data_IF_922210328102
#
_entry.id   IF_922210328102
#
_cell.length_a   1.000
_cell.length_b   1.000
_cell.length_c   1.000
_cell.angle_alpha   90.00
_cell.angle_beta   90.00
_cell.angle_gamma   90.00
#
_symmetry.space_group_name_H-M   'P 1'
#
loop_
_entity.id
_entity.type
_entity.pdbx_description
1 polymer ?
#
# COMPACT_ATOMS: atom_id res chain seq x y z
N UNK A 1 10.52 -0.95 -7.87
CA UNK A 1 10.88 -0.93 -6.05
C UNK A 1 9.84 -0.59 -5.66
N UNK A 2 8.89 -0.63 -4.90
CA UNK A 2 7.83 -0.29 -3.90
C UNK A 2 8.44 -0.20 -2.60
N UNK A 3 8.27 1.09 -1.60
CA UNK A 3 8.51 0.89 -0.13
C UNK A 3 7.42 0.97 0.29
N UNK A 4 6.87 0.46 1.62
CA UNK A 4 5.50 1.55 2.23
C UNK A 4 6.06 1.43 3.73
N UNK A 5 6.33 2.57 4.35
CA UNK A 5 6.37 2.87 5.93
C UNK A 5 5.23 3.19 6.71
N UNK A 6 5.19 2.64 7.90
CA UNK A 6 4.55 2.73 8.86
C UNK A 6 5.32 3.42 9.97
N UNK A 7 4.99 4.32 10.77
CA UNK A 7 4.59 4.48 12.14
C UNK A 7 3.52 4.35 12.95
N UNK A 8 3.59 4.04 14.13
CA UNK A 8 2.54 3.38 14.84
C UNK A 8 2.45 4.39 15.67
N UNK A 9 0.36 4.90 15.71
CA UNK A 9 -0.42 5.33 16.92
C UNK A 9 0.52 5.46 18.29
N UNK A 10 1.30 6.76 18.58
CA UNK A 10 1.38 7.19 19.92
C UNK A 10 1.02 7.53 20.66
N UNK A 11 -0.01 8.80 20.32
CA UNK A 11 -1.16 9.68 21.44
C UNK A 11 -2.21 10.19 20.46
N UNK A 12 -2.89 10.67 20.91
CA UNK A 12 -4.30 11.10 20.54
C UNK A 12 -3.55 12.85 19.25
N UNK A 13 -2.22 13.37 19.45
CA UNK A 13 -1.30 14.11 18.85
C UNK A 13 -0.71 13.84 17.83
N UNK A 14 -0.37 12.38 18.10
CA UNK A 14 0.31 11.27 17.29
C UNK A 14 -0.20 10.42 16.56
N UNK A 15 -1.51 10.11 15.72
CA UNK A 15 -1.99 9.59 15.09
C UNK A 15 -1.47 8.23 14.62
N UNK A 16 -0.54 8.38 14.01
CA UNK A 16 0.74 7.59 13.52
C UNK A 16 0.65 7.62 12.09
N UNK A 17 1.50 7.26 10.90
CA UNK A 17 1.77 7.60 9.79
C UNK A 17 2.10 6.29 8.94
N UNK A 18 1.29 6.73 8.02
CA UNK A 18 2.10 6.14 6.56
C UNK A 18 2.65 6.82 6.05
N UNK A 19 3.63 6.13 4.74
CA UNK A 19 4.15 6.13 3.67
C UNK A 19 4.56 5.48 2.48
N UNK A 20 4.56 6.28 1.26
CA UNK A 20 5.22 5.16 -0.08
C UNK A 20 6.16 5.72 -0.39
N UNK A 21 7.42 4.64 -1.12
CA UNK A 21 7.86 5.35 -2.27
C UNK A 21 7.85 4.66 -2.86
N UNK A 22 7.89 5.07 -4.36
CA UNK A 22 7.87 4.45 -5.38
C UNK A 22 9.39 4.56 -6.66
N UNK A 23 10.09 3.82 -5.99
CA UNK A 23 11.33 3.78 -7.10
C UNK A 23 11.25 2.87 -8.54
N UNK A 24 11.86 3.41 -9.31
CA UNK A 24 12.12 3.22 -10.78
C UNK A 24 13.48 2.60 -11.39
N UNK A 25 13.56 1.50 -11.16
CA UNK A 25 14.82 0.69 -11.70
C UNK A 25 15.79 1.19 -11.02
N UNK A 26 17.07 1.27 -11.74
CA UNK A 26 18.52 1.42 -11.41
C UNK A 26 18.43 3.06 -11.62
N UNK A 27 17.67 4.07 -11.55
CA UNK A 27 17.88 5.20 -12.09
C UNK A 27 17.60 5.95 -10.90
N UNK A 28 18.89 6.57 -10.44
CA UNK A 28 18.71 7.56 -9.83
C UNK A 28 18.27 8.98 -10.18
N UNK A 29 17.19 9.46 -8.78
CA UNK A 29 16.53 10.69 -8.97
C UNK A 29 14.69 10.39 -9.90
N UNK A 30 14.27 9.41 -9.95
CA UNK A 30 13.09 9.02 -10.58
C UNK A 30 11.79 8.94 -9.49
N UNK A 31 12.51 8.20 -8.61
CA UNK A 31 11.86 7.88 -7.27
C UNK A 31 10.64 8.83 -6.38
N UNK A 32 9.40 8.21 -6.89
CA UNK A 32 8.46 9.22 -5.75
C UNK A 32 8.33 8.89 -4.30
N UNK A 33 7.66 9.87 -3.73
CA UNK A 33 8.26 9.80 -2.60
C UNK A 33 6.13 10.42 -2.53
N UNK A 34 5.75 9.55 -1.30
CA UNK A 34 4.42 9.94 -1.50
C UNK A 34 4.11 10.06 0.30
N UNK A 35 3.82 11.46 1.06
CA UNK A 35 3.58 11.56 1.82
C UNK A 35 2.83 12.36 2.13
N UNK A 36 1.14 12.20 2.72
CA UNK A 36 0.33 12.66 2.80
C UNK A 36 -0.50 13.86 4.11
N UNK A 37 0.35 15.01 4.62
CA UNK A 37 0.12 15.26 5.80
C UNK A 37 -1.13 16.49 5.36
N UNK A 38 -2.11 17.06 6.70
CA UNK A 38 -2.83 17.90 6.26
C UNK A 38 -1.77 19.56 6.68
N UNK A 39 -2.42 20.23 6.02
CA UNK A 39 -1.66 21.53 6.13
C UNK A 39 -1.24 22.03 7.25
N UNK A 40 -0.20 22.65 7.55
CA UNK A 40 0.33 23.59 8.68
C UNK A 40 -0.64 24.12 9.47
N UNK A 41 -1.35 24.95 8.47
CA UNK A 41 -2.64 25.62 9.61
C UNK A 41 -3.84 25.23 9.05
N UNK A 42 -3.65 23.79 8.78
CA UNK A 42 -4.85 22.71 8.46
C UNK A 42 -5.98 23.21 7.54
N UNK A 43 -5.71 24.23 7.07
CA UNK A 43 -7.07 25.33 6.51
C UNK A 43 -6.77 25.15 4.90
N UNK A 44 -5.30 24.47 4.34
CA UNK A 44 -4.98 24.25 2.78
C UNK A 44 -4.99 22.99 2.47
N UNK A 45 -4.73 22.58 1.14
CA UNK A 45 -4.48 21.42 0.56
C UNK A 45 -3.34 20.41 1.20
N UNK A 46 -3.14 19.10 1.02
CA UNK A 46 -2.39 18.15 1.36
C UNK A 46 -1.23 19.02 1.41
N UNK A 47 0.08 18.75 2.28
CA UNK A 47 1.51 18.67 1.93
C UNK A 47 1.91 17.76 1.99
N UNK A 48 2.45 17.33 0.84
CA UNK A 48 3.36 16.34 0.04
C UNK A 48 4.72 16.88 1.14
N UNK A 49 5.62 15.62 1.74
CA UNK A 49 6.74 15.90 2.65
C UNK A 49 7.64 14.69 1.36
N UNK A 50 8.90 15.06 2.38
CA UNK A 50 10.13 13.82 1.86
C UNK A 50 10.03 12.96 3.24
N UNK A 51 10.95 12.15 2.68
CA UNK A 51 11.35 10.98 3.57
C UNK A 51 12.32 11.71 4.80
N UNK A 52 12.96 12.36 4.60
CA UNK A 52 13.80 13.17 5.70
C UNK A 52 13.14 13.87 6.61
N UNK A 53 11.83 14.64 5.76
CA UNK A 53 10.83 14.73 6.96
C UNK A 53 10.64 13.88 7.63
N UNK A 54 9.39 13.00 7.77
CA UNK A 54 9.01 12.44 8.53
C UNK A 54 9.69 11.64 9.56
N UNK A 55 10.77 11.28 9.26
CA UNK A 55 11.89 10.62 10.11
C UNK A 55 12.53 12.01 10.41
N UNK A 56 12.24 12.81 10.67
CA UNK A 56 12.86 13.99 11.53
C UNK A 56 11.99 14.10 12.60
N UNK A 57 10.53 14.37 12.34
CA UNK A 57 9.48 14.41 13.12
C UNK A 57 9.01 13.45 13.68
N UNK A 58 8.73 12.17 12.88
CA UNK A 58 8.72 11.01 13.81
C UNK A 58 9.61 9.59 14.65
N UNK A 59 10.90 10.20 14.03
CA UNK A 59 11.69 8.84 14.03
C UNK A 59 11.83 8.35 13.30
N UNK A 60 12.33 7.27 12.87
CA UNK A 60 12.33 5.97 11.92
C UNK A 60 11.33 5.47 12.16
N UNK A 61 11.15 4.76 10.83
CA UNK A 61 9.46 4.02 10.60
C UNK A 61 9.90 2.97 11.77
N UNK A 62 8.86 2.40 12.06
CA UNK A 62 8.85 0.88 12.92
C UNK A 62 8.81 -0.48 11.74
N UNK A 63 8.29 0.49 10.57
CA UNK A 63 7.79 -1.41 9.77
C UNK A 63 7.98 -0.44 8.46
N UNK A 64 8.78 -1.30 7.51
CA UNK A 64 8.95 -1.37 6.08
C UNK A 64 8.56 -2.87 5.56
N UNK A 65 7.32 -2.39 4.41
CA UNK A 65 7.26 -3.39 3.50
C UNK A 65 7.76 -3.08 1.76
N UNK A 66 8.51 -3.96 1.47
CA UNK A 66 9.29 -4.17 -0.03
C UNK A 66 8.29 -4.24 -0.53
N UNK A 67 7.57 -4.44 -2.09
CA UNK A 67 7.07 -4.45 -2.70
C UNK A 67 7.86 -4.32 -4.31
N UNK A 68 7.80 -6.16 -5.30
CA UNK A 68 8.16 -5.43 -6.49
C UNK A 68 7.02 -6.08 -7.30
N UNK A 69 7.32 -5.30 -8.67
CA UNK A 69 5.87 -5.82 -9.71
C UNK A 69 4.72 -5.48 -9.64
N UNK A 70 4.62 -4.48 -9.39
CA UNK A 70 3.63 -3.27 -9.47
C UNK A 70 4.15 -2.40 -9.93
N UNK A 71 2.60 -1.61 -10.96
CA UNK A 71 2.34 -0.67 -11.97
C UNK A 71 2.87 0.82 -11.65
N UNK A 72 4.20 1.04 -11.30
CA UNK A 72 5.11 1.92 -10.96
C UNK A 72 4.68 3.41 -11.24
N UNK A 73 4.17 3.20 -13.29
CA UNK A 73 3.36 4.47 -13.64
C UNK A 73 2.04 4.73 -13.66
N UNK A 74 1.43 3.91 -13.13
CA UNK A 74 0.00 3.92 -12.70
C UNK A 74 -0.14 4.44 -11.16
N UNK A 75 0.60 4.04 -10.28
CA UNK A 75 0.88 4.42 -9.13
C UNK A 75 1.35 6.37 -8.99
N UNK A 76 2.31 6.22 -9.87
CA UNK A 76 2.52 7.99 -9.93
C UNK A 76 1.51 8.82 -10.59
N UNK A 77 0.68 8.15 -11.84
CA UNK A 77 -0.32 9.08 -12.35
C UNK A 77 -1.61 9.69 -11.36
N UNK A 78 -1.59 8.47 -10.62
CA UNK A 78 -3.08 8.62 -9.42
C UNK A 78 -2.53 8.98 -8.31
N UNK A 79 -0.81 9.15 -7.74
CA UNK A 79 -0.59 10.47 -7.08
C UNK A 79 -0.78 11.63 -7.49
N UNK A 80 -0.53 11.90 -8.46
CA UNK A 80 -0.38 13.42 -9.64
C UNK A 80 -2.13 13.96 -9.42
N UNK A 81 -2.33 13.15 -9.84
CA UNK A 81 -3.94 13.28 -9.76
C UNK A 81 -4.56 13.51 -8.57
N UNK A 82 -4.40 12.72 -7.83
CA UNK A 82 -4.75 13.59 -6.06
C UNK A 82 -4.14 14.98 -5.64
N UNK A 83 -2.62 14.86 -5.86
CA UNK A 83 -2.14 16.42 -5.76
C UNK A 83 -3.34 17.51 -6.49
N UNK A 84 -3.40 17.25 -7.93
CA UNK A 84 -3.90 18.28 -8.84
C UNK A 84 -5.42 18.62 -8.26
N UNK A 85 -5.98 17.35 -7.81
CA UNK A 85 -7.42 17.71 -7.01
C UNK A 85 -7.44 19.12 -5.87
N UNK A 86 -6.45 19.27 -5.31
CA UNK A 86 -6.24 20.28 -4.17
C UNK A 86 -7.46 19.83 -2.91
N UNK A 87 -6.85 18.11 -2.60
CA UNK A 87 -7.60 17.73 -1.64
C UNK A 87 -7.20 17.93 -0.15
N UNK A 88 -8.15 18.24 0.43
CA UNK A 88 -8.32 18.88 1.80
C UNK A 88 -8.14 17.63 2.74
N UNK A 89 -7.12 17.28 3.42
CA UNK A 89 -6.63 16.62 4.63
C UNK A 89 -7.92 15.94 5.23
N UNK A 90 -8.20 14.66 5.52
CA UNK A 90 -9.54 14.46 6.85
C UNK A 90 -9.02 12.94 7.19
N UNK A 91 -8.72 13.58 8.90
CA UNK A 91 -8.36 12.09 9.47
C UNK A 91 -9.26 11.08 9.48
N UNK A 92 -10.87 10.86 9.31
CA UNK A 92 -11.35 9.41 8.72
C UNK A 92 -11.85 8.85 7.22
N UNK A 93 -11.71 10.08 6.45
CA UNK A 93 -11.80 9.78 4.97
C UNK A 93 -10.52 9.80 3.57
N UNK A 94 -9.86 10.84 4.28
CA UNK A 94 -8.68 11.21 3.14
C UNK A 94 -7.47 11.52 4.22
N UNK A 95 -6.78 10.78 4.53
CA UNK A 95 -5.44 10.59 5.02
C UNK A 95 -3.98 9.85 4.62
N UNK A 96 -3.12 9.87 5.66
CA UNK A 96 -2.06 9.53 4.66
C UNK A 96 -2.18 8.01 4.33
N UNK A 97 -2.85 7.08 5.70
CA UNK A 97 -3.29 5.50 4.88
C UNK A 97 -4.51 5.43 4.13
N UNK A 98 -5.10 6.36 3.53
CA UNK A 98 -6.13 6.13 2.47
C UNK A 98 -5.24 6.52 1.44
N UNK A 99 -4.77 7.90 1.53
CA UNK A 99 -3.92 7.81 -0.12
C UNK A 99 -2.51 6.96 -0.32
N UNK A 100 -2.14 5.99 0.30
CA UNK A 100 -0.72 4.68 0.51
C UNK A 100 -2.06 3.99 -0.21
N UNK A 101 -2.92 3.71 0.14
CA UNK A 101 -3.79 2.69 0.15
C UNK A 101 -4.09 2.61 -1.58
N UNK A 102 -5.00 4.30 -1.62
CA UNK A 102 -5.28 4.06 -2.99
C UNK A 102 -4.51 4.08 -4.54
N UNK A 103 -3.30 4.34 -3.53
CA UNK A 103 -2.30 4.63 -4.64
C UNK A 103 -1.56 2.73 -4.53
N UNK A 104 -1.52 2.09 -3.94
CA UNK A 104 -1.08 0.65 -3.99
C UNK A 104 -2.53 -0.28 -5.04
N UNK A 105 -3.44 0.41 -4.46
CA UNK A 105 -4.41 -0.31 -5.50
C UNK A 105 -4.25 -0.16 -7.01
N UNK A 106 -3.85 1.50 -7.15
CA UNK A 106 -3.68 1.83 -8.75
C UNK A 106 -2.50 0.71 -9.53
N UNK A 107 -1.51 0.81 -8.33
CA UNK A 107 -0.11 -0.27 -9.07
C UNK A 107 -0.55 -1.76 -9.08
N UNK A 108 -1.37 -1.89 -8.48
CA UNK A 108 -2.29 -3.53 -8.77
C UNK A 108 -2.88 -3.70 -10.24
N UNK A 109 -3.24 -2.58 -10.83
CA UNK A 109 -3.61 -2.72 -12.03
C UNK A 109 -5.35 -3.22 -12.50
N UNK A 110 -5.44 -3.65 -11.17
CA UNK A 110 -6.95 -4.45 -11.24
C UNK A 110 -8.27 -3.43 -10.31
N UNK A 111 -8.99 -3.09 -10.73
CA UNK A 111 -10.24 -2.65 -10.66
C UNK A 111 -10.87 -3.03 -9.20
N UNK A 112 -9.74 -2.43 -8.37
CA UNK A 112 -10.65 -2.32 -6.90
C UNK A 112 -9.89 -3.97 -6.62
N UNK A 113 -9.82 -4.95 -4.88
CA UNK A 113 -11.23 -5.57 -4.63
C UNK A 113 -11.61 -6.70 -5.02
N UNK A 114 -11.25 -7.28 -5.92
CA UNK A 114 -11.61 -8.20 -6.36
C UNK A 114 -11.41 -9.82 -5.34
N UNK A 115 -10.29 -9.28 -4.46
CA UNK A 115 -9.78 -9.31 -3.15
C UNK A 115 -10.39 -8.25 -1.91
N UNK A 116 -11.93 -8.19 -1.96
CA UNK A 116 -12.75 -8.59 -1.01
C UNK A 116 -13.04 -9.67 -0.98
N UNK A 117 -12.26 -10.49 -1.71
CA UNK A 117 -12.54 -11.93 -1.26
C UNK A 117 -12.19 -12.76 -0.05
N UNK A 118 -10.91 -11.90 0.14
CA UNK A 118 -10.62 -12.30 1.78
C UNK A 118 -10.95 -11.07 2.85
N UNK A 119 -11.44 -9.84 2.77
CA UNK A 119 -12.09 -9.20 3.21
C UNK A 119 -13.44 -9.90 4.17
N UNK A 120 -14.00 -10.72 3.34
CA UNK A 120 -14.74 -11.86 3.77
C UNK A 120 -14.62 -12.49 5.49
N UNK A 121 -13.29 -12.25 5.62
CA UNK A 121 -13.02 -13.31 6.86
C UNK A 121 -12.67 -12.37 8.09
N UNK A 122 -12.64 -11.05 7.70
CA UNK A 122 -12.29 -10.20 9.56
C UNK A 122 -12.78 -8.70 9.38
N UNK A 123 -13.93 -7.86 8.01
CA UNK A 123 -14.07 -6.32 8.79
C UNK A 123 -15.45 -6.22 7.94
N UNK A 124 -16.69 -6.84 8.33
CA UNK A 124 -17.74 -6.02 8.04
C UNK A 124 -17.95 -5.34 8.50
N UNK A 125 -17.68 -3.90 7.88
CA UNK A 125 -18.32 -2.00 8.15
C UNK A 125 -18.06 -1.35 7.16
N UNK A 126 -19.34 -0.86 6.71
CA UNK A 126 -19.03 0.36 5.47
C UNK A 126 -18.78 1.64 6.29
N UNK A 127 -17.80 1.64 7.31
CA UNK A 127 -16.98 2.96 8.04
C UNK A 127 -15.75 2.94 8.36
N UNK A 128 -15.34 1.62 7.70
CA UNK A 128 -13.63 1.27 8.13
C UNK A 128 -12.49 2.10 7.62
N UNK A 129 -12.73 3.35 8.56
CA UNK A 129 -11.28 4.06 8.42
C UNK A 129 -9.72 3.16 8.21
N UNK A 130 -9.08 3.79 6.92
CA UNK A 130 -7.48 3.51 6.74
C UNK A 130 -7.03 3.86 7.97
N UNK A 131 -6.23 3.45 8.51
CA UNK A 131 -5.63 3.49 9.51
C UNK A 131 -3.78 3.28 9.11
N UNK A 132 -2.62 3.90 9.65
CA UNK A 132 -1.66 3.63 9.09
C UNK A 132 -1.22 2.09 9.17
N UNK A 133 -1.71 1.03 10.62
CA UNK A 133 -1.35 -0.08 10.39
C UNK A 133 -2.34 -0.92 9.76
N UNK A 134 -3.56 -0.60 8.99
CA UNK A 134 -4.60 -1.57 8.01
C UNK A 134 -3.24 -1.38 7.11
N UNK A 135 -3.07 -0.42 6.91
CA UNK A 135 -2.33 -0.43 5.21
C UNK A 135 -1.12 -0.72 5.59
N UNK A 136 -0.46 -1.11 6.37
CA UNK A 136 0.78 -1.69 6.51
C UNK A 136 0.51 -3.01 6.45
N UNK A 137 0.02 -3.35 6.87
CA UNK A 137 -0.64 -5.19 7.02
C UNK A 137 -1.32 -5.46 5.38
N UNK A 138 -2.00 -4.61 4.72
CA UNK A 138 -2.74 -4.61 3.24
C UNK A 138 -1.38 -4.49 2.61
N UNK A 139 -0.40 -3.80 2.99
CA UNK A 139 0.77 -4.10 1.96
C UNK A 139 1.40 -5.44 2.20
N UNK A 140 1.61 -5.89 3.33
CA UNK A 140 1.73 -7.62 3.31
C UNK A 140 1.03 -8.56 2.37
N UNK A 141 0.25 -7.96 2.48
CA UNK A 141 -0.91 -8.75 1.08
C UNK A 141 -0.64 -8.70 -0.14
N UNK A 142 -0.25 -7.78 -0.22
CA UNK A 142 0.11 -7.59 -1.72
C UNK A 142 1.38 -7.23 -2.09
N UNK A 143 2.24 -7.73 -1.35
CA UNK A 143 3.85 -8.17 -1.11
C UNK A 143 3.41 -9.85 -1.78
N UNK A 144 2.96 -10.65 -0.48
CA UNK A 144 2.63 -12.00 -1.26
C UNK A 144 2.12 -12.47 -2.34
N UNK A 145 1.07 -11.66 -3.13
CA UNK A 145 0.35 -11.83 -4.04
C UNK A 145 1.47 -11.67 -5.28
N UNK A 146 2.47 -10.51 -5.29
CA UNK A 146 2.91 -10.55 -6.07
C UNK A 146 4.21 -10.86 -6.51
N UNK A 147 4.85 -11.56 -5.02
CA UNK A 147 6.07 -12.50 -4.96
C UNK A 147 6.22 -13.61 -5.79
N UNK A 148 4.54 -14.20 -5.31
CA UNK A 148 3.95 -16.16 -5.66
C UNK A 148 4.36 -15.72 -7.54
N UNK A 149 4.23 -14.32 -8.00
CA UNK A 149 4.06 -14.91 -9.35
C UNK A 149 5.70 -14.40 -10.22
N UNK A 150 6.67 -14.44 -9.41
CA UNK A 150 7.95 -14.75 -9.97
C UNK A 150 7.73 -15.81 -11.13
N UNK A 151 8.38 -16.05 -12.12
CA UNK A 151 8.41 -17.19 -12.74
C UNK A 151 9.84 -18.07 -12.47
N UNK A 152 10.37 -17.60 -11.48
CA UNK A 152 11.65 -18.93 -10.59
C UNK A 152 11.00 -19.26 -9.92
N UNK A 153 9.91 -19.58 -9.31
CA UNK A 153 9.36 -19.94 -8.13
C UNK A 153 8.47 -20.88 -8.95
N UNK A 154 9.10 -21.95 -9.40
CA UNK A 154 8.25 -23.41 -10.69
C UNK A 154 6.53 -22.95 -10.06
N UNK A 155 5.71 -23.79 -10.95
CA UNK A 155 4.32 -24.14 -10.43
C UNK A 155 4.53 -24.80 -9.30
N UNK A 156 3.20 -24.72 -8.12
CA UNK A 156 3.16 -25.81 -7.47
C UNK A 156 2.55 -27.17 -8.31
N UNK A 157 3.29 -28.58 -7.67
CA UNK A 157 2.39 -29.20 -8.20
C UNK A 157 1.50 -29.93 -7.59
N UNK A 158 0.48 -29.32 -7.86
CA UNK A 158 -1.46 -29.58 -7.33
C UNK A 158 -0.79 -31.45 -6.92
N UNK A 159 -1.33 -31.72 -5.90
CA UNK A 159 -1.00 -32.95 -5.19
C UNK A 159 -2.03 -34.01 -5.28
N UNK A 160 -3.08 -33.25 -6.28
CA UNK A 160 -4.32 -34.06 -6.24
C UNK A 160 -4.46 -35.01 -7.52
N UNK A 161 -2.82 -36.03 -7.78
CA UNK A 161 -2.59 -36.86 -8.80
C UNK A 161 -3.43 -38.66 -7.69
N UNK A 162 -4.80 -38.18 -7.17
CA UNK A 162 -5.36 -39.58 -6.99
C UNK A 162 -5.15 -40.53 -8.27
N UNK A 163 -3.95 -41.16 -8.09
CA UNK A 163 -3.97 -42.50 -8.96
C UNK A 163 -5.18 -43.47 -8.84
N UNK A 164 -6.35 -43.41 -10.44
CA UNK A 164 -7.33 -44.32 -10.40
C UNK A 164 -6.67 -45.07 -11.60
N UNK A 165 -6.35 -46.22 -11.28
CA UNK A 165 -5.88 -47.42 -12.09
C UNK A 165 -5.16 -48.55 -11.61
N UNK A 166 -6.83 -49.45 -10.73
CA UNK A 166 -7.10 -50.57 -10.82
C UNK A 166 -8.31 -51.15 -11.63
N UNK A 167 -7.62 -51.43 -12.86
CA UNK A 167 -8.54 -52.55 -13.31
C UNK A 167 -9.77 -52.86 -13.36
N UNK A 168 -10.67 -52.72 -14.51
CA UNK A 168 -11.64 -53.88 -14.97
C UNK A 168 -10.65 -55.37 -15.33
N UNK A 169 -11.38 -56.27 -15.46
CA UNK A 169 -11.39 -57.49 -15.28
C UNK A 169 -11.10 -57.63 -16.78
#
# INVERSE_FOLDING_TARGET
MIQVYFWPYRSTKIVGHAALRISVGQGNGLDTYVSWWPSPDGSGPVAPNSYETDVSWEGPPKGIVSISGLDEAAMRRTWQTMLARDPKYNVLRKNCAWAVKTILDAGTGYDFVAAIADLGNLNLAPQSVWTPRKVFDYAGIVKMRFQRKDPSTGPFKDASHRSSHLRLS
#
